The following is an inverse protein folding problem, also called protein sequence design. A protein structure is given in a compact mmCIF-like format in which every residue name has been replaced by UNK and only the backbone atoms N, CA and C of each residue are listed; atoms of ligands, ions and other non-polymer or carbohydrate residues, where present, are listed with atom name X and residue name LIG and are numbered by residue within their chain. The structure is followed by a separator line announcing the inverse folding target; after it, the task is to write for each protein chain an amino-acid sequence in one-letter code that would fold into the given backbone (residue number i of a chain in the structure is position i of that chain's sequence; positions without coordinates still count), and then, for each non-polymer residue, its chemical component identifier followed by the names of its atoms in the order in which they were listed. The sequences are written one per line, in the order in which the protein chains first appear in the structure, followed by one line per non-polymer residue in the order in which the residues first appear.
data_IF_344918466819
#
_entry.id   IF_344918466819
#
_cell.length_a   1.000
_cell.length_b   1.000
_cell.length_c   1.000
_cell.angle_alpha   90.00
_cell.angle_beta   90.00
_cell.angle_gamma   90.00
#
_symmetry.space_group_name_H-M   'P 1'
#
loop_
_entity.id
_entity.type
_entity.pdbx_description
1 polymer ?
#
# COMPACT_ATOMS: atom_id res chain seq x y z
N UNK A 1 7.53 -40.75 8.45
CA UNK A 1 6.49 -40.81 7.19
C UNK A 1 6.07 -39.55 6.83
N UNK A 2 6.12 -38.89 5.60
CA UNK A 2 6.62 -37.62 5.03
C UNK A 2 4.35 -37.78 4.30
N UNK A 3 3.70 -37.32 5.20
CA UNK A 3 2.31 -36.59 4.77
C UNK A 3 2.39 -35.50 5.21
N UNK A 4 3.63 -34.51 5.84
CA UNK A 4 3.08 -33.13 6.38
C UNK A 4 3.85 -32.02 5.11
N UNK A 5 4.47 -32.48 3.74
CA UNK A 5 4.64 -31.17 3.57
C UNK A 5 3.87 -30.89 2.16
N UNK A 6 2.39 -31.19 1.91
CA UNK A 6 1.46 -30.70 1.32
C UNK A 6 0.64 -29.90 2.08
N UNK A 7 0.49 -29.85 3.43
CA UNK A 7 -0.27 -29.47 4.01
C UNK A 7 0.26 -27.62 4.95
N UNK A 8 1.85 -28.45 5.10
CA UNK A 8 2.67 -27.00 5.28
C UNK A 8 3.07 -26.15 4.21
N UNK A 9 2.33 -26.84 2.96
CA UNK A 9 2.39 -25.50 1.59
C UNK A 9 1.74 -24.97 1.46
N UNK A 10 0.34 -25.40 1.47
CA UNK A 10 -1.13 -24.89 1.94
C UNK A 10 -1.20 -23.70 2.74
N UNK A 11 -0.46 -24.37 4.05
CA UNK A 11 -0.52 -22.72 5.24
C UNK A 11 -0.14 -21.79 4.81
N UNK A 12 1.86 -22.07 4.44
CA UNK A 12 2.80 -20.85 3.89
C UNK A 12 1.54 -20.28 2.60
N UNK A 13 0.85 -20.58 1.76
CA UNK A 13 0.38 -20.20 0.49
C UNK A 13 -0.68 -18.92 1.16
N UNK A 14 -1.59 -19.76 2.12
CA UNK A 14 -2.56 -19.17 2.63
C UNK A 14 -1.94 -18.17 3.77
N UNK A 15 -1.20 -17.97 4.36
CA UNK A 15 -0.80 -16.99 5.16
C UNK A 15 0.22 -15.83 4.48
N UNK A 16 0.47 -15.91 2.99
CA UNK A 16 1.56 -15.11 2.21
C UNK A 16 -0.17 -14.09 1.38
N UNK A 17 -1.26 -15.55 1.19
CA UNK A 17 -2.39 -14.29 0.98
C UNK A 17 -2.99 -13.79 1.68
N UNK A 18 -3.45 -14.10 2.55
CA UNK A 18 -3.79 -13.31 3.86
C UNK A 18 -3.22 -12.08 4.01
N UNK A 19 -1.69 -12.07 3.83
CA UNK A 19 -1.01 -11.22 4.44
C UNK A 19 -0.96 -9.85 3.20
N UNK A 20 -1.22 -10.98 1.65
CA UNK A 20 -1.52 -9.68 0.18
C UNK A 20 -2.62 -8.78 0.31
N UNK A 21 -3.88 -10.02 0.80
CA UNK A 21 -5.04 -9.03 0.86
C UNK A 21 -5.42 -8.09 2.23
N UNK A 22 -4.61 -8.34 3.20
CA UNK A 22 -4.70 -7.09 4.44
C UNK A 22 -3.90 -5.99 3.64
N UNK A 23 -3.10 -6.21 2.88
CA UNK A 23 -2.18 -4.82 2.06
C UNK A 23 -2.73 -4.30 1.31
N UNK A 24 -3.50 -5.09 0.70
CA UNK A 24 -4.27 -4.19 -0.72
C UNK A 24 -5.52 -3.74 0.08
N UNK A 25 -6.36 -4.42 1.33
CA UNK A 25 -7.40 -3.91 1.86
C UNK A 25 -6.66 -2.31 2.44
N UNK A 26 -5.56 -2.47 3.37
CA UNK A 26 -4.55 -1.45 4.10
C UNK A 26 -4.62 0.11 2.69
N UNK A 27 -4.45 -0.50 1.60
CA UNK A 27 -3.89 0.32 0.16
C UNK A 27 -5.75 1.28 -0.14
N UNK A 28 -6.78 0.34 -0.52
CA UNK A 28 -8.00 0.71 -0.51
C UNK A 28 -8.79 1.47 0.50
N UNK A 29 -8.71 0.93 2.33
CA UNK A 29 -8.93 1.77 2.94
C UNK A 29 -8.58 3.31 3.23
N UNK A 30 -7.19 3.24 3.00
CA UNK A 30 -6.38 4.37 3.05
C UNK A 30 -6.69 5.73 2.04
N UNK A 31 -6.76 5.54 1.02
CA UNK A 31 -7.14 6.25 -0.06
C UNK A 31 -8.68 6.55 -0.35
N UNK A 32 -9.94 5.50 -0.38
CA UNK A 32 -11.24 5.94 0.00
C UNK A 32 -12.12 5.72 1.25
N UNK A 33 -12.27 5.02 1.58
CA UNK A 33 -12.81 5.40 3.65
C UNK A 33 -11.96 6.05 3.72
N UNK A 34 -11.17 6.59 4.14
CA UNK A 34 -10.40 7.06 4.98
C UNK A 34 -10.51 8.79 4.84
N UNK A 35 -10.11 9.15 3.27
CA UNK A 35 -10.58 10.54 3.10
C UNK A 35 -12.01 10.99 3.31
N UNK A 36 -12.99 9.99 3.07
CA UNK A 36 -13.87 9.57 3.24
C UNK A 36 -14.63 10.27 4.47
N UNK A 37 -14.59 9.69 5.54
CA UNK A 37 -14.52 9.82 6.79
C UNK A 37 -14.16 10.83 7.23
N UNK A 38 -12.82 11.66 7.01
CA UNK A 38 -11.89 12.97 7.80
C UNK A 38 -12.35 13.67 7.09
N UNK A 39 -12.81 13.87 6.02
CA UNK A 39 -13.45 15.24 5.09
C UNK A 39 -14.76 15.69 4.93
N UNK A 40 -15.02 15.00 6.15
CA UNK A 40 -16.97 15.06 6.69
C UNK A 40 -17.96 15.70 5.19
N UNK A 41 -17.91 15.03 4.00
CA UNK A 41 -18.54 15.61 2.99
C UNK A 41 -19.96 15.78 3.16
N UNK A 42 -20.37 17.18 3.36
CA UNK A 42 -21.73 17.64 3.43
C UNK A 42 -22.97 17.01 2.23
N UNK A 43 -23.24 15.87 2.86
CA UNK A 43 -24.72 15.41 2.25
C UNK A 43 -25.45 16.67 1.93
N UNK A 44 -25.77 17.43 1.08
CA UNK A 44 -26.86 18.07 0.85
C UNK A 44 -28.24 17.75 1.15
N UNK A 45 -28.54 17.93 2.51
CA UNK A 45 -29.58 17.17 3.19
C UNK A 45 -30.97 18.08 2.74
N UNK A 46 -31.04 19.34 2.48
CA UNK A 46 -32.79 20.03 2.19
C UNK A 46 -32.79 19.82 1.26
N UNK A 47 -33.66 18.67 1.51
CA UNK A 47 -34.70 18.26 -0.42
C UNK A 47 -35.94 19.17 0.60
N UNK A 48 -35.84 20.02 -0.18
CA UNK A 48 -37.36 20.80 -0.34
C UNK A 48 -37.75 20.77 -1.51
N UNK A 49 -37.51 20.08 -2.66
CA UNK A 49 -38.02 19.82 -4.21
C UNK A 49 -38.08 18.83 -4.52
N UNK A 50 -39.29 18.23 -4.99
CA UNK A 50 -39.66 16.95 -4.76
C UNK A 50 -39.15 16.33 -5.99
N UNK A 51 -38.39 17.17 -7.44
CA UNK A 51 -38.14 17.06 -8.53
C UNK A 51 -36.61 16.88 -9.06
N UNK A 52 -35.67 17.12 -7.95
CA UNK A 52 -34.35 17.00 -8.23
C UNK A 52 -33.79 15.29 -8.28
N UNK A 53 -32.44 14.82 -9.06
CA UNK A 53 -32.46 13.44 -8.87
C UNK A 53 -31.35 13.30 -7.76
N UNK A 54 -30.78 14.66 -6.78
CA UNK A 54 -30.24 14.47 -5.24
C UNK A 54 -31.29 13.71 -4.73
N UNK A 55 -32.25 14.31 -4.50
CA UNK A 55 -33.55 13.33 -3.45
C UNK A 55 -34.24 12.62 -4.03
N UNK A 56 -33.84 11.70 -5.20
CA UNK A 56 -34.16 10.41 -5.46
C UNK A 56 -33.30 8.99 -4.49
N UNK A 57 -31.96 9.43 -4.09
CA UNK A 57 -31.56 8.49 -3.07
C UNK A 57 -32.39 8.53 -1.85
N UNK A 58 -32.59 9.35 -0.99
CA UNK A 58 -33.36 8.88 0.40
C UNK A 58 -34.61 8.30 0.10
N UNK A 59 -35.55 9.02 -1.01
CA UNK A 59 -36.83 8.50 -1.25
C UNK A 59 -36.41 6.61 -1.46
N UNK A 60 -35.52 6.20 -2.70
CA UNK A 60 -35.05 5.34 -2.71
C UNK A 60 -34.58 3.95 -1.14
N UNK A 61 -34.17 4.56 -0.46
CA UNK A 61 -33.53 3.75 0.59
C UNK A 61 -34.95 3.77 1.90
N UNK A 62 -35.99 4.75 1.80
CA UNK A 62 -37.21 5.05 2.81
C UNK A 62 -38.29 3.76 1.87
N UNK A 63 -38.32 3.10 0.78
CA UNK A 63 -39.08 2.63 0.22
C UNK A 63 -38.29 0.88 0.41
N UNK A 64 -37.03 0.84 -0.06
CA UNK A 64 -36.09 -0.65 0.55
C UNK A 64 -36.24 -0.85 2.12
N UNK A 65 -36.49 -0.24 2.77
CA UNK A 65 -37.17 -0.71 4.27
C UNK A 65 -38.20 -1.31 4.37
N UNK A 66 -39.16 -1.40 3.75
CA UNK A 66 -40.28 -2.00 3.78
C UNK A 66 -40.34 -3.07 2.82
N UNK A 67 -39.64 -3.97 2.21
CA UNK A 67 -39.22 -4.63 1.66
C UNK A 67 -38.55 -5.84 1.54
N UNK A 68 -38.68 -6.33 2.88
CA UNK A 68 -37.12 -6.85 3.28
C UNK A 68 -37.59 -8.41 3.62
N UNK A 69 -36.72 -8.97 2.50
CA UNK A 69 -36.03 -10.37 2.80
C UNK A 69 -34.35 -10.76 2.79
N UNK A 70 -34.12 -10.47 4.04
CA UNK A 70 -33.02 -9.79 4.59
C UNK A 70 -31.49 -11.16 4.24
N UNK A 71 -32.28 -12.38 3.96
CA UNK A 71 -31.19 -13.15 3.23
C UNK A 71 -31.07 -12.61 1.48
N UNK A 72 -31.37 -12.68 0.84
CA UNK A 72 -31.40 -11.86 -0.26
C UNK A 72 -30.23 -10.52 -0.31
N UNK A 73 -30.69 -9.78 0.47
CA UNK A 73 -30.22 -8.43 1.12
C UNK A 73 -28.91 -8.47 1.34
N UNK A 74 -28.42 -9.12 2.50
CA UNK A 74 -27.36 -9.84 2.89
C UNK A 74 -26.23 -10.12 1.97
N UNK A 75 -26.87 -10.98 0.71
CA UNK A 75 -26.06 -11.62 -0.46
C UNK A 75 -25.88 -10.71 -1.56
N UNK A 76 -26.63 -9.44 -1.91
CA UNK A 76 -26.97 -8.83 -2.52
C UNK A 76 -25.59 -7.53 -2.06
N UNK A 77 -26.05 -7.27 -0.90
CA UNK A 77 -25.47 -6.40 -0.02
C UNK A 77 -26.34 -5.00 0.00
N UNK A 78 -27.62 -4.87 -0.45
CA UNK A 78 -28.80 -4.24 -1.02
C UNK A 78 -29.28 -3.95 0.81
N UNK A 79 -30.09 -2.90 0.86
CA UNK A 79 -31.12 -2.48 1.98
C UNK A 79 -30.29 -1.64 2.84
N UNK A 80 -29.49 -2.10 4.27
CA UNK A 80 -28.85 -1.48 5.23
C UNK A 80 -27.09 -1.12 5.02
N UNK A 81 -26.49 -2.30 4.32
CA UNK A 81 -25.29 -2.02 3.92
C UNK A 81 -25.52 -0.91 3.06
N UNK A 82 -26.26 -0.87 1.99
CA UNK A 82 -25.89 0.75 1.35
C UNK A 82 -25.40 1.80 1.82
N UNK A 83 -25.93 2.14 3.27
CA UNK A 83 -25.48 3.61 3.91
C UNK A 83 -24.44 3.31 4.35
N UNK A 84 -23.56 2.19 4.69
CA UNK A 84 -21.86 1.43 4.77
C UNK A 84 -21.13 2.41 4.10
N UNK A 85 -20.20 2.88 4.48
CA UNK A 85 -18.93 3.66 4.13
C UNK A 85 -18.11 2.29 3.14
N UNK A 86 -18.61 0.93 3.12
CA UNK A 86 -18.30 -0.05 2.73
C UNK A 86 -18.36 -0.32 0.80
N UNK A 87 -19.82 0.41 0.63
CA UNK A 87 -20.44 0.55 -0.06
C UNK A 87 -20.14 1.52 -1.34
N UNK A 88 -20.43 0.52 -2.40
CA UNK A 88 -19.81 1.19 -3.87
C UNK A 88 -20.55 2.93 -3.88
N UNK A 89 -21.67 2.31 -3.57
CA UNK A 89 -22.12 3.63 -4.10
C UNK A 89 -22.74 4.67 -3.29
N UNK A 90 -21.92 4.11 -1.91
CA UNK A 90 -21.97 5.41 -0.65
C UNK A 90 -21.29 6.67 -1.42
N UNK A 91 -20.34 6.13 -2.22
CA UNK A 91 -19.00 7.74 -2.89
C UNK A 91 -19.81 8.40 -3.21
N UNK A 92 -19.90 9.25 -3.49
CA UNK A 92 -20.14 10.51 -4.51
C UNK A 92 -19.53 11.03 -5.68
N UNK A 93 -19.47 11.67 -6.91
CA UNK A 93 -18.75 11.99 -8.00
C UNK A 93 -18.26 13.51 -7.94
N UNK A 94 -18.43 14.17 -6.28
CA UNK A 94 -18.17 15.33 -5.67
C UNK A 94 -16.78 15.39 -5.56
N UNK A 95 -15.68 16.77 -6.26
CA UNK A 95 -14.39 17.28 -5.04
C UNK A 95 -14.78 16.94 -3.84
N UNK A 96 -14.23 16.82 -3.17
CA UNK A 96 -14.05 17.08 -1.83
C UNK A 96 -12.69 18.12 -1.64
N UNK A 97 -13.30 19.09 -1.16
CA UNK A 97 -12.16 20.29 -0.61
C UNK A 97 -12.03 20.02 0.80
N UNK A 98 -10.91 20.11 1.51
CA UNK A 98 -10.45 20.44 2.83
C UNK A 98 -9.69 21.31 3.38
N UNK A 99 -9.56 21.30 4.08
CA UNK A 99 -8.25 22.68 5.13
C UNK A 99 -7.48 22.18 5.58
N UNK A 100 -6.51 22.07 4.64
CA UNK A 100 -4.98 21.68 5.45
C UNK A 100 -4.24 22.89 5.97
N UNK A 101 -4.45 23.26 7.24
CA UNK A 101 -4.30 24.54 7.54
C UNK A 101 -4.71 25.73 7.09
N UNK A 102 -3.90 27.08 6.88
CA UNK A 102 -4.82 28.10 6.04
C UNK A 102 -4.83 27.29 4.47
N UNK A 103 -4.63 26.55 3.72
CA UNK A 103 -4.90 25.96 2.27
C UNK A 103 -5.97 24.94 2.05
N UNK A 104 -6.73 26.10 1.20
CA UNK A 104 -7.82 24.72 0.86
C UNK A 104 -6.94 23.73 -0.60
N UNK A 105 -7.05 22.62 0.07
CA UNK A 105 -7.14 21.41 -1.19
C UNK A 105 -8.25 20.66 -1.55
N UNK A 106 -7.96 20.21 -2.55
CA UNK A 106 -8.75 19.13 -3.10
C UNK A 106 -8.69 17.57 -3.25
N UNK A 107 -9.60 17.03 -3.27
CA UNK A 107 -9.17 15.57 -3.41
C UNK A 107 -10.71 15.30 -4.22
N UNK A 108 -9.90 14.76 -5.09
CA UNK A 108 -10.79 14.50 -6.57
C UNK A 108 -10.88 13.10 -6.30
N UNK A 109 -12.29 12.52 -5.67
CA UNK A 109 -12.63 10.98 -5.24
C UNK A 109 -12.98 10.16 -5.91
N UNK A 110 -13.49 10.45 -7.40
CA UNK A 110 -13.42 9.50 -8.85
C UNK A 110 -12.26 9.34 -9.24
N UNK A 111 -11.40 9.90 -9.62
CA UNK A 111 -10.11 9.43 -9.64
C UNK A 111 -8.99 9.36 -9.13
N UNK A 112 -9.39 8.94 -7.75
CA UNK A 112 -8.56 8.54 -6.72
C UNK A 112 -9.46 6.87 -6.43
N UNK A 113 -10.66 6.41 -7.20
CA UNK A 113 -11.25 5.31 -7.06
C UNK A 113 -10.87 4.12 -8.34
N UNK A 114 -10.86 5.13 -9.77
CA UNK A 114 -10.07 4.71 -10.59
C UNK A 114 -8.61 4.27 -10.42
N UNK A 115 -7.65 5.29 -10.19
CA UNK A 115 -6.22 4.92 -10.23
C UNK A 115 -6.24 3.73 -8.85
N UNK A 116 -6.49 4.00 -7.73
CA UNK A 116 -6.62 2.87 -6.75
C UNK A 116 -6.46 1.77 -7.52
N UNK A 117 -8.16 1.54 -8.03
CA UNK A 117 -8.70 0.04 -8.61
C UNK A 117 -7.37 -0.52 -9.89
N UNK A 118 -6.95 0.38 -10.23
CA UNK A 118 -5.80 0.13 -11.50
C UNK A 118 -4.49 -0.48 -10.73
N UNK A 119 -4.09 0.64 -9.56
CA UNK A 119 -3.06 0.30 -9.03
C UNK A 119 -3.08 -1.23 -8.49
N UNK A 120 -4.37 -1.36 -7.62
CA UNK A 120 -4.82 -2.91 -6.91
C UNK A 120 -4.64 -4.17 -8.13
N UNK A 121 -5.38 -3.74 -9.00
CA UNK A 121 -5.26 -5.09 -9.57
C UNK A 121 -3.62 -5.15 -10.68
N UNK A 122 -3.10 -4.27 -11.05
CA UNK A 122 -1.63 -4.20 -11.17
C UNK A 122 -0.92 -4.96 -10.24
N UNK A 123 -0.59 -4.60 -8.84
CA UNK A 123 0.53 -4.99 -7.77
C UNK A 123 -0.73 -6.38 -7.50
N UNK A 124 -1.82 -6.77 -7.36
CA UNK A 124 -1.94 -8.01 -7.29
C UNK A 124 -1.70 -9.02 -8.44
N UNK A 125 -1.73 -9.03 -9.30
CA UNK A 125 -1.09 -9.70 -10.37
C UNK A 125 0.06 -9.54 -10.65
N UNK A 126 1.08 -8.82 -10.43
CA UNK A 126 2.74 -8.91 -9.76
C UNK A 126 2.73 -9.75 -8.84
N UNK A 127 2.63 -9.57 -7.54
CA UNK A 127 2.50 -10.39 -6.62
C UNK A 127 2.34 -11.50 -6.58
N UNK A 128 1.24 -11.88 -7.43
CA UNK A 128 0.54 -13.68 -7.51
C UNK A 128 1.48 -14.03 -8.88
N UNK A 129 1.89 -13.38 -9.74
CA UNK A 129 2.99 -13.48 -11.07
C UNK A 129 4.00 -14.26 -10.31
N UNK A 130 4.90 -13.04 -9.40
CA UNK A 130 6.21 -13.11 -8.96
C UNK A 130 6.20 -14.61 -8.04
N UNK A 131 5.03 -14.52 -7.13
CA UNK A 131 4.96 -15.51 -6.00
C UNK A 131 5.36 -16.94 -6.48
N UNK A 132 4.39 -16.87 -8.02
CA UNK A 132 3.78 -18.21 -7.87
C UNK A 132 5.19 -18.83 -8.88
N UNK A 133 6.14 -17.85 -9.83
CA UNK A 133 7.26 -17.78 -10.97
C UNK A 133 8.18 -18.80 -9.79
N UNK A 134 8.25 -18.05 -8.68
CA UNK A 134 9.18 -17.87 -7.78
C UNK A 134 9.21 -19.67 -6.96
N UNK A 135 7.82 -19.98 -6.35
CA UNK A 135 7.56 -21.16 -6.61
C UNK A 135 7.62 -22.81 -7.24
N UNK A 136 7.42 -21.81 -8.48
CA UNK A 136 7.96 -23.06 -9.83
C UNK A 136 9.06 -22.97 -9.87
N UNK A 137 10.01 -22.25 -9.77
CA UNK A 137 11.70 -22.13 -9.96
C UNK A 137 12.01 -23.02 -8.68
N UNK A 138 11.48 -22.97 -7.51
CA UNK A 138 11.81 -23.98 -6.48
C UNK A 138 12.11 -25.54 -6.70
N UNK A 139 10.36 -25.59 -6.75
CA UNK A 139 10.08 -26.62 -7.37
C UNK A 139 10.81 -27.49 -8.27
N UNK A 140 11.08 -27.03 -9.53
CA UNK A 140 11.90 -27.37 -10.54
C UNK A 140 13.07 -27.71 -10.26
N UNK A 141 13.87 -26.85 -9.35
CA UNK A 141 15.78 -27.11 -8.60
C UNK A 141 15.01 -28.47 -7.76
N UNK A 142 13.83 -28.56 -7.07
CA UNK A 142 13.97 -29.90 -5.80
C UNK A 142 13.38 -30.65 -6.98
N UNK A 143 12.95 -30.79 -7.75
CA UNK A 143 12.76 -31.90 -9.17
C UNK A 143 13.70 -32.82 -9.90
N UNK A 144 14.64 -31.70 -9.86
CA UNK A 144 15.78 -32.30 -10.87
C UNK A 144 16.81 -32.57 -10.20
N UNK A 145 17.47 -33.11 -8.80
CA UNK A 145 18.39 -34.00 -8.32
C UNK A 145 18.79 -34.22 -7.02
N UNK A 146 17.84 -33.37 -6.12
CA UNK A 146 17.88 -33.13 -4.69
C UNK A 146 17.55 -34.54 -4.20
N UNK A 147 16.41 -34.72 -4.33
CA UNK A 147 16.02 -35.97 -3.55
C UNK A 147 17.10 -37.12 -3.66
N UNK A 148 17.36 -37.50 -5.09
CA UNK A 148 18.19 -38.43 -5.02
C UNK A 148 19.75 -38.62 -4.99
N UNK A 149 20.04 -37.38 -4.61
CA UNK A 149 21.33 -36.77 -4.69
C UNK A 149 22.44 -37.86 -3.87
N UNK A 150 21.91 -37.95 -2.16
CA UNK A 150 22.25 -38.79 -1.60
C UNK A 150 21.86 -40.27 -1.73
N UNK A 151 20.61 -40.93 -2.38
CA UNK A 151 20.64 -42.25 -2.91
C UNK A 151 21.87 -42.46 -4.06
N UNK A 152 21.88 -41.48 -5.03
CA UNK A 152 23.04 -41.76 -6.03
C UNK A 152 24.21 -41.87 -6.00
N UNK A 153 24.93 -40.96 -4.95
CA UNK A 153 25.46 -41.07 -4.20
C UNK A 153 26.52 -42.36 -3.19
N UNK A 154 25.42 -42.97 -2.25
CA UNK A 154 25.24 -44.33 -1.98
C UNK A 154 25.42 -45.51 -2.94
N UNK A 155 24.44 -45.56 -3.75
CA UNK A 155 24.77 -46.73 -4.69
C UNK A 155 25.71 -46.55 -5.78
N UNK A 156 26.49 -45.63 -5.98
CA UNK A 156 27.30 -45.27 -7.48
C UNK A 156 28.55 -45.44 -6.28
N UNK A 157 28.41 -44.98 -5.07
CA UNK A 157 29.55 -45.50 -4.11
C UNK A 157 29.70 -46.59 -3.96
N UNK A 158 28.59 -47.89 -4.00
CA UNK A 158 29.22 -48.90 -3.50
C UNK A 158 29.36 -49.98 -4.72
N UNK A 159 30.57 -50.64 -4.18
CA UNK A 159 31.51 -51.40 -5.09
C UNK A 159 31.06 -53.03 -4.14
N UNK A 160 30.54 -53.99 -5.03
CA UNK A 160 30.60 -55.48 -4.35
C UNK A 160 32.15 -55.84 -5.01
N UNK A 161 32.44 -55.42 -6.06
CA UNK A 161 33.98 -56.15 -6.54
C UNK A 161 35.20 -55.84 -5.35
N UNK A 162 35.14 -55.41 -4.24
CA UNK A 162 36.16 -54.89 -3.14
C UNK A 162 36.21 -55.97 -2.37
N UNK A 163 36.93 -56.96 -2.22
CA UNK A 163 37.13 -58.15 -1.65
C UNK A 163 38.39 -58.04 -0.35
N UNK A 164 39.30 -57.08 -0.15
CA UNK A 164 40.26 -56.38 0.88
C UNK A 164 38.89 -55.85 2.13
N UNK A 165 39.12 -55.43 3.02
CA UNK A 165 38.25 -55.44 4.47
C UNK A 165 39.01 -54.08 4.77
N UNK A 166 40.09 -53.71 4.21
CA UNK A 166 40.95 -52.60 4.51
C UNK A 166 40.23 -51.52 3.64
N UNK A 167 39.85 -51.52 2.30
CA UNK A 167 39.80 -50.87 0.92
C UNK A 167 38.64 -50.68 1.77
N UNK A 168 37.21 -52.25 1.67
CA UNK A 168 35.76 -51.16 2.33
C UNK A 168 35.60 -50.37 2.96
N UNK A 169 36.47 -50.51 4.17
CA UNK A 169 36.19 -49.62 5.19
C UNK A 169 36.89 -48.18 5.08
N UNK A 170 37.99 -48.16 3.99
CA UNK A 170 38.07 -47.01 3.44
C UNK A 170 37.57 -45.92 2.46
N UNK A 171 36.66 -47.16 1.68
CA UNK A 171 35.40 -46.62 0.82
C UNK A 171 34.30 -46.13 1.56
N UNK A 172 33.67 -47.18 2.77
CA UNK A 172 33.01 -46.56 3.74
C UNK A 172 32.91 -45.15 4.71
N UNK A 173 34.49 -45.03 4.89
CA UNK A 173 34.95 -43.49 5.51
C UNK A 173 34.47 -42.54 4.41
N UNK A 174 35.28 -42.60 3.27
CA UNK A 174 35.03 -41.69 2.23
C UNK A 174 33.43 -41.42 1.77
N UNK A 175 32.64 -41.87 1.46
CA UNK A 175 31.25 -41.87 1.49
C UNK A 175 30.38 -41.13 2.66
N UNK A 176 30.99 -41.64 3.80
CA UNK A 176 30.25 -41.28 4.53
C UNK A 176 30.79 -39.48 5.05
N UNK A 177 32.23 -39.20 5.17
CA UNK A 177 33.09 -37.78 4.68
C UNK A 177 32.18 -36.42 3.82
N UNK A 178 31.87 -37.75 2.95
CA UNK A 178 31.42 -36.59 1.63
C UNK A 178 30.09 -36.50 2.17
N UNK A 179 29.28 -37.16 2.66
CA UNK A 179 27.73 -37.16 3.37
C UNK A 179 27.69 -35.78 4.31
N UNK A 180 28.83 -36.40 4.93
CA UNK A 180 28.91 -35.39 6.14
C UNK A 180 29.41 -33.84 5.38
N UNK A 181 30.05 -33.65 4.74
CA UNK A 181 30.44 -32.14 4.12
C UNK A 181 29.36 -31.91 3.23
N UNK A 182 28.72 -32.76 2.22
CA UNK A 182 27.19 -32.33 1.69
C UNK A 182 26.29 -31.73 2.96
N UNK A 183 25.77 -32.15 3.91
CA UNK A 183 25.36 -31.65 4.76
C UNK A 183 25.60 -30.66 5.79
N UNK A 184 27.06 -30.53 6.29
CA UNK A 184 27.54 -29.32 6.40
C UNK A 184 27.39 -28.33 5.54
N UNK A 185 27.52 -28.45 4.17
CA UNK A 185 27.27 -27.38 2.93
C UNK A 185 26.23 -26.51 3.51
N UNK A 186 25.20 -27.32 2.93
CA UNK A 186 23.59 -27.21 3.35
C UNK A 186 23.02 -26.32 4.32
N UNK A 187 23.63 -26.99 5.52
CA UNK A 187 23.68 -25.85 6.63
C UNK A 187 24.01 -24.69 6.65
N UNK A 188 25.24 -24.58 6.68
CA UNK A 188 26.03 -23.22 6.10
C UNK A 188 25.18 -22.18 5.13
N UNK A 189 24.75 -22.68 3.81
CA UNK A 189 24.48 -21.99 3.28
C UNK A 189 22.45 -21.23 3.87
N UNK A 190 21.90 -22.42 4.77
CA UNK A 190 20.75 -21.69 5.22
C UNK A 190 21.19 -20.70 6.76
N UNK A 191 22.17 -21.07 7.00
CA UNK A 191 22.72 -20.15 7.68
C UNK A 191 23.01 -18.71 6.83
N UNK A 192 23.35 -18.85 6.05
CA UNK A 192 23.64 -17.80 5.25
C UNK A 192 23.02 -16.88 4.97
N UNK A 193 21.71 -17.71 4.06
CA UNK A 193 20.41 -17.18 3.66
C UNK A 193 19.66 -16.83 4.90
N UNK A 194 19.29 -17.17 5.60
CA UNK A 194 18.72 -16.65 6.97
C UNK A 194 19.49 -15.36 7.36
N UNK A 195 20.55 -15.10 7.64
CA UNK A 195 21.19 -14.04 7.96
C UNK A 195 21.27 -12.61 6.58
N UNK A 196 21.23 -13.64 5.46
CA UNK A 196 20.80 -12.05 4.54
C UNK A 196 19.59 -11.89 4.58
N UNK A 197 18.57 -12.55 4.69
CA UNK A 197 17.26 -11.95 4.91
C UNK A 197 16.70 -11.21 6.07
N UNK A 198 17.52 -11.44 7.34
CA UNK A 198 17.33 -10.62 8.17
C UNK A 198 17.99 -9.33 7.94
N UNK A 199 19.42 -8.55 7.42
CA UNK A 199 19.82 -8.10 6.76
C UNK A 199 19.49 -7.74 6.33
N UNK A 200 18.55 -8.01 5.05
CA UNK A 200 17.59 -7.66 3.74
C UNK A 200 16.77 -6.97 4.51
N UNK A 201 15.86 -7.23 5.51
CA UNK A 201 14.97 -6.54 5.77
C UNK A 201 15.45 -5.38 6.33
N UNK A 202 16.52 -5.34 6.68
CA UNK A 202 17.30 -4.08 8.05
C UNK A 202 17.15 -3.45 7.08
N UNK A 203 17.85 -3.22 6.10
CA UNK A 203 18.01 -2.55 4.71
C UNK A 203 16.69 -1.98 4.25
N UNK A 204 16.03 -2.53 4.00
CA UNK A 204 14.76 -2.13 3.31
C UNK A 204 13.51 -1.34 4.65
N UNK A 205 13.70 -1.51 5.61
CA UNK A 205 13.51 -0.87 6.82
C UNK A 205 13.82 0.08 6.78
N UNK A 206 15.60 0.43 6.69
CA UNK A 206 15.65 1.78 6.65
C UNK A 206 15.78 2.56 5.81
N UNK A 207 15.52 2.08 4.31
CA UNK A 207 15.35 2.56 3.63
C UNK A 207 14.07 3.62 3.18
N UNK A 208 13.18 2.41 3.95
CA UNK A 208 11.30 3.08 4.12
C UNK A 208 11.43 4.04 5.18
N UNK A 209 12.34 3.83 6.04
CA UNK A 209 12.42 5.45 7.15
C UNK A 209 13.10 6.79 6.48
N UNK A 210 14.26 6.56 5.98
CA UNK A 210 14.98 7.53 5.29
C UNK A 210 14.43 7.79 4.30
N UNK A 211 13.47 7.30 3.54
CA UNK A 211 12.86 7.82 2.62
C UNK A 211 11.10 8.83 3.44
N UNK A 212 10.80 8.16 4.56
CA UNK A 212 9.41 8.98 5.16
C UNK A 212 10.36 10.30 5.67
N UNK A 213 11.32 10.14 6.26
CA UNK A 213 12.21 11.56 6.63
C UNK A 213 12.17 12.43 5.17
N UNK A 214 13.19 12.27 4.34
CA UNK A 214 13.11 12.61 3.32
C UNK A 214 11.87 13.48 2.96
N UNK A 215 10.95 12.91 2.92
CA UNK A 215 9.19 13.36 2.16
C UNK A 215 8.61 14.22 3.86
N UNK A 216 9.11 14.08 4.83
CA UNK A 216 8.61 14.70 6.07
C UNK A 216 9.76 16.27 5.78
N UNK A 217 11.00 16.46 5.80
CA UNK A 217 11.92 17.38 5.09
C UNK A 217 11.12 18.24 3.75
N UNK A 218 11.01 17.51 2.71
CA UNK A 218 10.35 17.96 1.63
C UNK A 218 9.14 18.58 2.14
N UNK A 219 7.98 18.15 2.63
CA UNK A 219 6.76 18.54 2.93
C UNK A 219 7.02 20.05 4.00
N UNK A 220 8.03 19.62 5.29
CA UNK A 220 8.40 20.98 5.89
C UNK A 220 8.75 22.37 4.78
N UNK A 221 9.98 21.88 4.52
CA UNK A 221 10.02 22.73 3.49
C UNK A 221 9.19 23.42 2.46
N UNK A 222 8.42 22.92 1.76
CA UNK A 222 7.02 23.51 0.99
C UNK A 222 6.13 24.27 2.04
N UNK A 223 5.70 24.08 3.16
CA UNK A 223 5.47 24.71 4.08
C UNK A 223 5.84 26.11 4.76
N UNK A 224 7.31 25.79 4.89
CA UNK A 224 8.01 26.93 4.70
C UNK A 224 8.52 28.32 3.99
N UNK A 225 8.24 28.10 2.71
CA UNK A 225 8.12 28.31 1.39
C UNK A 225 7.02 29.31 1.38
N UNK A 226 5.57 28.43 1.97
CA UNK A 226 4.64 29.16 1.60
C UNK A 226 4.75 30.26 2.39
N UNK A 227 4.83 29.95 3.50
CA UNK A 227 4.44 30.65 4.88
C UNK A 227 5.55 32.35 4.22
N UNK A 228 6.66 32.04 4.46
CA UNK A 228 7.60 33.18 4.05
C UNK A 228 6.84 33.77 2.38
N UNK A 229 6.44 33.18 1.83
CA UNK A 229 5.74 33.78 0.44
C UNK A 229 4.44 34.42 0.93
N UNK A 230 3.30 33.92 1.54
CA UNK A 230 2.93 35.24 2.28
C UNK A 230 3.12 36.02 2.63
N UNK A 231 3.81 35.85 3.77
CA UNK A 231 4.50 37.23 4.32
C UNK A 231 5.16 37.95 3.87
N UNK A 232 5.52 37.73 2.53
CA UNK A 232 6.32 38.43 2.06
C UNK A 232 5.64 39.86 0.67
N UNK A 233 4.34 38.75 0.69
CA UNK A 233 3.31 39.44 -0.53
C UNK A 233 2.49 40.58 0.11
N UNK A 234 2.20 39.71 2.27
CA UNK A 234 1.35 40.82 2.63
C UNK A 234 2.21 42.13 2.84
N UNK A 235 3.36 42.06 2.97
CA UNK A 235 3.90 43.30 3.17
C UNK A 235 4.18 44.42 1.87
N UNK A 236 4.60 43.87 0.94
CA UNK A 236 4.44 44.30 -0.32
C UNK A 236 3.47 44.70 -0.86
N UNK A 237 2.01 44.04 -0.60
CA UNK A 237 0.57 44.76 -0.95
C UNK A 237 0.70 46.32 0.38
N UNK A 238 0.81 46.14 1.87
CA UNK A 238 0.94 47.30 2.85
C UNK A 238 1.26 48.17 2.21
N UNK A 239 3.01 47.89 1.95
CA UNK A 239 4.16 49.12 1.30
C UNK A 239 3.22 49.52 0.21
N UNK A 240 2.67 49.39 -0.42
CA UNK A 240 1.97 49.43 -1.79
C UNK A 240 0.61 50.68 -1.21
N UNK A 241 0.29 49.93 -0.46
CA UNK A 241 -1.37 50.44 -0.23
C UNK A 241 -0.57 51.81 0.83
N UNK A 242 0.29 52.27 1.37
CA UNK A 242 0.75 53.23 2.24
C UNK A 242 1.41 54.20 0.86
N UNK A 243 2.04 53.93 0.64
CA UNK A 243 2.76 54.90 -0.88
C UNK A 243 1.47 55.38 -1.74
N UNK A 244 0.59 54.70 -1.40
CA UNK A 244 -0.63 55.40 -2.84
C UNK A 244 -1.44 56.13 -1.79
N UNK A 245 -1.56 55.76 -0.26
CA UNK A 245 -2.49 56.58 0.41
C UNK A 245 -1.52 57.74 0.67
N UNK A 246 -0.24 57.71 1.47
CA UNK A 246 0.63 59.28 1.62
C UNK A 246 0.62 60.27 -0.08
N UNK A 247 0.95 59.46 -1.23
CA UNK A 247 0.78 59.45 -2.45
C UNK A 247 -0.88 60.88 -3.07
N UNK A 248 -1.77 60.26 -2.14
CA UNK A 248 -2.75 60.88 -2.49
C UNK A 248 -3.22 61.95 -1.64
N UNK A 249 -2.85 61.94 -0.62
CA UNK A 249 -2.72 62.73 1.01
C UNK A 249 -1.67 64.32 0.71
N UNK A 250 -0.50 63.75 0.42
CA UNK A 250 0.21 64.76 -0.23
C UNK A 250 -0.51 65.91 -1.52
N UNK A 251 -1.03 64.79 -2.48
CA UNK A 251 -1.77 65.07 -3.47
C UNK A 251 -2.65 66.28 -3.09
N UNK A 252 -3.84 66.00 -2.47
CA UNK A 252 -4.93 66.80 -1.65
C UNK A 252 -4.12 68.10 -1.02
N UNK A 253 -2.92 67.90 -0.27
CA UNK A 253 -2.66 69.06 0.25
C UNK A 253 -2.33 69.96 -0.76
N UNK A 254 -1.41 69.77 -1.49
CA UNK A 254 -0.71 70.50 -2.57
C UNK A 254 -2.53 71.36 -3.00
N UNK A 255 -3.30 70.68 -3.75
CA UNK A 255 -4.67 71.38 -4.37
C UNK A 255 -5.17 72.03 -2.66
N UNK A 256 -5.61 71.92 -1.93
CA UNK A 256 -6.41 72.51 -0.68
C UNK A 256 -4.97 74.19 -0.60
N UNK A 257 -3.93 74.13 -0.62
CA UNK A 257 -2.94 75.11 -1.07
C UNK A 257 -3.09 76.12 -2.36
N UNK A 258 -3.51 75.60 -3.14
CA UNK A 258 -3.75 76.13 -4.32
C UNK A 258 -5.05 76.93 -4.35
N UNK A 259 -5.89 76.91 -3.59
CA UNK A 259 -7.06 77.47 -3.27
C UNK A 259 -7.42 78.18 -2.40
N UNK A 260 -6.54 79.20 -1.46
CA UNK A 260 -6.23 79.92 -0.83
C UNK A 260 -6.06 81.37 -1.72
N UNK A 261 -7.07 82.32 -1.59
CA UNK A 261 -6.93 83.51 -2.48
C UNK A 261 -5.86 84.31 -2.10
#
# INVERSE_FOLDING_TARGET
GNYGTGVVAFFLFLKWLFVLNFLMFLLIFLFIPLPAILLDWEKDTNCTETNTTSCCSEKYFNSTLTETNIILDLVQGTGMLERTILFYGFYSSSILSYMAGSVVMYYDLPLAYILITILYFAISLLAVVRSSAKGFKERLVEGEGQFYQYCNMVFGGWDFCIHNDKSAKMKHKAIFSEIKATLETEKLEEERQSRTRNEWYRIIFSRVIVNIIVLGILAGCGVGIFLVFNYSNEQLQNFATNTTSTATESFQQLLSSSYHP
#
